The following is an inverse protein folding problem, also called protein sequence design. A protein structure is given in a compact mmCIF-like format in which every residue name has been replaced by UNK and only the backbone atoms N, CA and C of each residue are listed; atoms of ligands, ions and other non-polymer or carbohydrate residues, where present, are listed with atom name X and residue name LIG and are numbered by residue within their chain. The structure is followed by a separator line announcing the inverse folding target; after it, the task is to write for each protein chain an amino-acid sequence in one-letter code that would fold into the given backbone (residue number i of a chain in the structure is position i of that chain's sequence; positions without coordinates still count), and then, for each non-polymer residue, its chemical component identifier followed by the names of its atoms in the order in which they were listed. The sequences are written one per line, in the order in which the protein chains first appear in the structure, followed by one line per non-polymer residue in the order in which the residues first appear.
data_IF_749480269623
#
_entry.id   IF_749480269623
#
_cell.length_a   1.000
_cell.length_b   1.000
_cell.length_c   1.000
_cell.angle_alpha   90.00
_cell.angle_beta   90.00
_cell.angle_gamma   90.00
#
_symmetry.space_group_name_H-M   'P 1'
#
loop_
_entity.id
_entity.type
_entity.pdbx_description
1 polymer ?
#
# COMPACT_ATOMS: atom_id res chain seq x y z
N UNK A 1 7.42 -8.81 3.01
CA UNK A 1 7.28 -10.32 3.43
C UNK A 1 6.79 -10.78 1.73
N UNK A 2 7.30 -12.13 1.35
CA UNK A 2 7.01 -13.10 0.03
C UNK A 2 5.75 -13.70 0.68
N UNK A 3 5.25 -14.50 0.24
CA UNK A 3 4.47 -15.22 -0.24
C UNK A 3 4.85 -16.74 -0.86
N UNK A 4 5.57 -17.77 -0.60
CA UNK A 4 5.94 -18.76 -1.36
C UNK A 4 6.00 -19.95 -0.78
N UNK A 5 5.28 -20.77 -2.02
CA UNK A 5 4.65 -22.44 -1.60
C UNK A 5 6.49 -23.07 -1.56
N UNK A 6 6.73 -23.58 -0.74
CA UNK A 6 8.07 -25.05 -1.17
C UNK A 6 7.65 -25.68 -2.27
N UNK A 7 8.53 -26.19 -3.27
CA UNK A 7 8.24 -27.25 -4.49
C UNK A 7 9.78 -28.05 -4.10
N UNK A 8 9.01 -29.61 -3.43
CA UNK A 8 10.10 -30.64 -3.28
C UNK A 8 9.58 -31.52 -4.39
N UNK A 9 10.38 -32.20 -5.02
CA UNK A 9 10.34 -33.09 -5.96
C UNK A 9 10.57 -34.30 -5.25
N UNK A 10 9.92 -35.61 -5.90
CA UNK A 10 10.19 -37.10 -5.75
C UNK A 10 9.79 -37.49 -4.45
N UNK A 11 8.47 -37.93 -4.39
CA UNK A 11 8.12 -39.63 -4.63
C UNK A 11 6.92 -39.33 -4.71
N UNK A 12 6.47 -40.32 -5.89
CA UNK A 12 4.87 -40.84 -6.03
C UNK A 12 4.19 -41.44 -4.92
N UNK A 13 3.33 -40.70 -4.26
CA UNK A 13 2.23 -41.34 -3.91
C UNK A 13 0.78 -40.63 -4.25
N UNK A 14 0.03 -41.00 -5.27
CA UNK A 14 -1.06 -40.65 -5.34
C UNK A 14 -2.08 -40.32 -4.29
N UNK A 15 -1.92 -39.02 -3.43
CA UNK A 15 -3.05 -38.33 -2.68
C UNK A 15 -3.23 -37.34 -3.21
N UNK A 16 -4.73 -37.44 -4.17
CA UNK A 16 -5.51 -36.73 -4.43
C UNK A 16 -6.37 -36.51 -2.90
N UNK A 17 -5.66 -34.89 -2.19
CA UNK A 17 -6.44 -34.94 -1.18
C UNK A 17 -7.86 -34.28 -1.75
N UNK A 18 -8.95 -35.32 -1.57
CA UNK A 18 -10.37 -34.61 -2.06
C UNK A 18 -10.53 -33.76 -0.86
N UNK A 19 -10.85 -32.60 -1.52
CA UNK A 19 -11.65 -31.31 -0.14
C UNK A 19 -12.45 -31.77 0.07
N UNK A 20 -12.93 -32.56 1.48
CA UNK A 20 -13.67 -32.97 1.80
C UNK A 20 -14.95 -31.95 2.45
N UNK A 21 -15.95 -32.43 2.07
CA UNK A 21 -17.67 -32.28 1.86
C UNK A 21 -17.64 -31.82 3.83
N UNK A 22 -17.57 -31.16 4.60
CA UNK A 22 -17.97 -30.43 5.14
C UNK A 22 -18.26 -28.88 4.75
N UNK A 23 -19.42 -28.76 5.00
CA UNK A 23 -19.70 -26.97 4.78
C UNK A 23 -19.08 -25.95 5.34
N UNK A 24 -18.33 -25.90 4.51
CA UNK A 24 -17.28 -25.30 4.86
C UNK A 24 -17.67 -23.96 4.20
N UNK A 25 -17.99 -22.51 4.65
CA UNK A 25 -18.64 -21.54 4.16
C UNK A 25 -17.71 -20.61 3.98
N UNK A 26 -17.06 -20.15 3.38
CA UNK A 26 -16.32 -18.90 3.46
C UNK A 26 -17.21 -17.85 3.12
N UNK A 27 -16.98 -16.91 3.72
CA UNK A 27 -17.09 -15.44 4.03
C UNK A 27 -16.99 -14.99 3.07
N UNK A 28 -18.08 -13.95 2.33
CA UNK A 28 -18.35 -13.66 0.83
C UNK A 28 -17.83 -12.10 1.00
N UNK A 29 -17.85 -11.93 1.78
CA UNK A 29 -16.90 -9.83 2.31
C UNK A 29 -15.87 -10.02 2.62
N UNK A 30 -14.82 -9.72 2.10
CA UNK A 30 -13.45 -9.94 2.24
C UNK A 30 -13.03 -8.96 4.01
N UNK A 31 -13.89 -8.45 4.51
CA UNK A 31 -13.68 -7.73 5.80
C UNK A 31 -14.02 -8.88 6.78
N UNK A 32 -14.39 -9.97 6.69
CA UNK A 32 -15.14 -11.08 7.21
C UNK A 32 -13.88 -12.37 7.23
N UNK A 33 -12.80 -12.00 5.96
CA UNK A 33 -11.72 -13.36 6.36
C UNK A 33 -10.69 -13.05 7.19
N UNK A 34 -10.35 -14.52 7.96
CA UNK A 34 -9.19 -14.94 8.71
C UNK A 34 -7.79 -15.12 8.17
N UNK A 35 -6.86 -14.97 9.25
CA UNK A 35 -5.48 -16.19 8.49
C UNK A 35 -5.79 -17.32 8.16
N UNK A 36 -6.82 -17.98 9.19
CA UNK A 36 -7.34 -19.32 9.04
C UNK A 36 -7.78 -19.47 7.89
N UNK A 37 -8.56 -18.68 7.33
CA UNK A 37 -9.09 -19.03 5.97
C UNK A 37 -8.24 -18.72 4.93
N UNK A 38 -7.03 -18.03 4.99
CA UNK A 38 -6.65 -17.82 4.23
C UNK A 38 -5.42 -19.16 3.95
N UNK A 39 -5.09 -19.86 5.46
CA UNK A 39 -4.45 -20.96 5.03
C UNK A 39 -5.16 -22.16 4.56
N UNK A 40 -6.00 -21.68 4.50
CA UNK A 40 -7.19 -23.07 4.04
C UNK A 40 -7.18 -23.36 2.35
N UNK A 41 -6.91 -22.08 2.05
CA UNK A 41 -7.11 -21.95 0.68
C UNK A 41 -5.17 -22.00 -0.09
N UNK A 42 -4.25 -22.40 1.14
CA UNK A 42 -2.99 -22.59 0.42
C UNK A 42 -1.73 -20.87 0.82
N UNK A 43 -2.85 -20.16 1.16
CA UNK A 43 -1.81 -18.66 1.22
C UNK A 43 -1.22 -18.78 2.33
N UNK A 44 -0.37 -18.17 2.74
CA UNK A 44 0.48 -17.75 3.99
C UNK A 44 1.44 -16.34 3.81
N UNK A 45 1.44 -16.56 5.02
CA UNK A 45 2.65 -15.48 5.87
C UNK A 45 4.13 -15.90 5.74
N UNK A 46 4.97 -15.30 5.46
CA UNK A 46 5.88 -15.93 5.70
C UNK A 46 6.83 -15.31 6.68
N UNK A 47 7.41 -16.23 7.79
CA UNK A 47 7.78 -15.59 9.33
C UNK A 47 8.49 -14.54 9.08
N UNK A 48 9.75 -14.36 8.40
CA UNK A 48 10.91 -13.36 8.28
C UNK A 48 10.22 -12.57 7.37
N UNK A 49 10.65 -10.84 7.64
CA UNK A 49 10.40 -10.14 6.65
C UNK A 49 11.58 -9.42 5.56
N UNK A 50 11.57 -9.55 4.61
CA UNK A 50 12.63 -9.18 3.41
C UNK A 50 12.43 -7.52 3.72
N UNK A 51 13.64 -7.61 3.11
CA UNK A 51 14.44 -6.05 2.81
C UNK A 51 13.91 -5.85 1.21
N UNK A 52 13.69 -4.52 1.23
CA UNK A 52 13.17 -3.70 0.23
C UNK A 52 14.20 -4.09 -0.68
N UNK A 53 15.44 -4.02 -0.89
CA UNK A 53 16.83 -4.55 -1.84
C UNK A 53 16.82 -5.86 -2.35
N UNK A 54 16.47 -7.21 -1.35
CA UNK A 54 15.91 -8.17 -1.53
C UNK A 54 14.66 -8.37 -2.72
N UNK A 55 13.50 -7.64 -2.37
CA UNK A 55 12.38 -7.57 -2.98
C UNK A 55 12.85 -6.61 -4.56
N UNK A 56 13.39 -5.95 -4.44
CA UNK A 56 14.06 -5.44 -5.89
C UNK A 56 14.67 -6.46 -6.76
N UNK A 57 15.81 -6.95 -5.74
CA UNK A 57 16.19 -7.87 -6.30
C UNK A 57 15.21 -8.89 -7.04
N UNK A 58 14.69 -9.58 -6.26
CA UNK A 58 13.81 -10.66 -6.98
C UNK A 58 12.82 -10.28 -7.85
N UNK A 59 12.35 -9.11 -8.32
CA UNK A 59 11.74 -8.37 -9.36
C UNK A 59 12.62 -8.71 -10.60
N UNK A 60 13.98 -8.20 -10.17
CA UNK A 60 14.98 -7.64 -11.55
C UNK A 60 15.70 -9.11 -12.42
N UNK A 61 15.49 -10.09 -11.09
CA UNK A 61 15.85 -11.66 -11.40
C UNK A 61 14.92 -12.60 -11.95
N UNK A 62 13.77 -12.18 -11.94
CA UNK A 62 12.52 -13.22 -12.33
C UNK A 62 12.35 -12.71 -14.14
N UNK A 63 12.29 -13.78 -15.17
CA UNK A 63 11.97 -13.01 -16.62
C UNK A 63 10.36 -13.07 -17.13
N UNK A 64 9.54 -13.22 -16.31
CA UNK A 64 8.55 -13.17 -16.38
C UNK A 64 7.44 -12.03 -15.57
N UNK A 65 8.32 -11.22 -15.38
CA UNK A 65 7.38 -10.00 -14.63
C UNK A 65 8.04 -8.54 -15.78
N UNK A 66 6.53 -8.56 -16.25
CA UNK A 66 6.28 -7.10 -17.35
C UNK A 66 6.96 -6.01 -16.65
N UNK A 67 8.52 -5.31 -17.30
CA UNK A 67 8.70 -4.57 -16.76
C UNK A 67 8.55 -3.05 -17.94
N UNK A 68 7.92 -2.99 -18.74
CA UNK A 68 7.45 -2.36 -19.82
C UNK A 68 7.03 -0.64 -19.16
N UNK A 69 7.66 -0.15 -19.51
CA UNK A 69 7.14 1.25 -18.37
C UNK A 69 7.75 2.54 -17.13
N UNK A 70 8.81 1.51 -16.90
CA UNK A 70 9.47 1.80 -15.51
C UNK A 70 10.48 2.72 -16.28
N UNK A 71 11.48 2.09 -17.00
CA UNK A 71 12.23 3.27 -17.62
C UNK A 71 11.87 4.50 -17.91
N UNK A 72 10.33 4.41 -18.05
CA UNK A 72 9.62 5.82 -18.74
C UNK A 72 9.04 6.31 -17.57
N UNK A 73 9.31 6.21 -15.95
CA UNK A 73 9.05 7.07 -14.72
C UNK A 73 9.72 8.05 -14.44
N UNK A 74 10.58 8.87 -15.37
CA UNK A 74 11.46 9.66 -14.77
C UNK A 74 10.46 10.57 -14.16
N UNK A 75 9.32 11.14 -14.02
CA UNK A 75 8.70 11.69 -13.49
C UNK A 75 8.74 11.49 -12.06
N UNK A 76 8.61 10.36 -11.51
CA UNK A 76 8.78 9.63 -10.29
C UNK A 76 10.05 9.87 -9.59
N UNK A 77 10.99 9.69 -9.97
CA UNK A 77 12.46 10.45 -9.59
C UNK A 77 12.76 11.92 -9.42
N UNK A 78 12.16 12.61 -10.52
CA UNK A 78 12.19 14.28 -10.10
C UNK A 78 11.49 14.31 -9.11
N UNK A 79 9.97 14.09 -9.34
CA UNK A 79 8.89 14.53 -8.26
C UNK A 79 9.61 14.20 -6.35
N UNK A 80 10.53 13.06 -6.44
CA UNK A 80 11.55 12.80 -5.33
C UNK A 80 12.70 13.66 -5.03
N UNK A 81 13.51 13.91 -6.10
CA UNK A 81 14.16 15.28 -5.64
C UNK A 81 13.89 16.57 -5.60
N UNK A 82 12.69 16.56 -6.01
CA UNK A 82 11.48 17.88 -5.62
C UNK A 82 11.22 18.00 -4.23
N UNK A 83 10.92 17.17 -4.10
CA UNK A 83 9.71 17.23 -2.70
C UNK A 83 11.21 17.35 -1.58
N UNK A 84 11.94 16.58 -1.71
CA UNK A 84 13.41 16.28 -0.78
C UNK A 84 14.30 17.58 -0.60
N UNK A 85 13.80 18.57 -1.61
CA UNK A 85 14.52 19.70 -1.63
C UNK A 85 13.46 21.06 -0.63
N UNK A 86 12.63 20.77 -0.50
CA UNK A 86 11.58 21.54 -0.17
C UNK A 86 10.87 21.38 1.10
N UNK A 87 11.22 19.85 1.69
CA UNK A 87 10.52 19.19 2.52
C UNK A 87 11.96 19.96 3.84
N UNK A 88 11.92 20.10 4.57
CA UNK A 88 12.34 20.91 5.51
C UNK A 88 12.22 20.50 6.94
N UNK A 89 11.35 19.40 7.62
CA UNK A 89 10.66 19.22 8.59
C UNK A 89 10.08 17.72 8.31
N UNK A 90 9.84 16.43 9.66
CA UNK A 90 9.59 15.95 9.98
C UNK A 90 8.47 15.44 11.31
N UNK A 91 7.64 14.93 11.16
CA UNK A 91 6.69 14.65 12.63
C UNK A 91 6.40 13.13 13.06
N UNK A 92 6.99 13.09 13.98
CA UNK A 92 6.72 11.68 14.40
C UNK A 92 5.47 11.70 15.73
N UNK A 93 4.75 10.92 14.63
CA UNK A 93 2.97 10.67 15.41
C UNK A 93 3.42 9.86 16.86
N UNK A 94 4.27 9.45 17.69
CA UNK A 94 4.24 8.82 18.16
C UNK A 94 3.71 9.09 19.61
N UNK A 95 3.52 10.97 19.71
CA UNK A 95 3.44 11.30 21.46
C UNK A 95 1.89 11.79 21.43
N UNK A 96 1.30 10.74 22.40
CA UNK A 96 0.35 10.28 22.86
C UNK A 96 -0.30 11.58 23.38
N UNK A 97 0.74 12.67 23.86
CA UNK A 97 0.42 13.70 24.63
C UNK A 97 0.41 14.74 23.42
N UNK A 98 0.46 14.76 22.39
CA UNK A 98 0.48 15.93 21.62
C UNK A 98 0.96 17.00 21.58
N UNK A 99 2.29 16.87 22.71
CA UNK A 99 2.91 18.48 22.83
C UNK A 99 3.62 18.76 21.75
N UNK A 100 4.01 18.42 20.68
CA UNK A 100 4.43 18.78 19.87
C UNK A 100 3.80 19.04 18.53
N UNK A 101 2.42 19.21 18.86
CA UNK A 101 1.43 19.32 17.60
C UNK A 101 1.86 20.89 17.38
N UNK A 102 1.73 21.84 18.08
CA UNK A 102 2.14 23.19 17.82
C UNK A 102 3.40 23.69 17.13
N UNK A 103 4.12 22.61 17.46
CA UNK A 103 5.47 22.89 17.10
C UNK A 103 5.40 22.24 15.39
N UNK A 104 5.07 21.40 14.85
CA UNK A 104 4.67 20.73 13.93
C UNK A 104 3.96 22.07 13.10
N UNK A 105 2.72 22.55 13.52
CA UNK A 105 1.78 23.09 12.96
C UNK A 105 2.90 24.76 12.84
N UNK A 106 3.91 24.70 13.45
CA UNK A 106 4.61 26.41 12.89
C UNK A 106 5.06 25.77 11.77
N UNK A 107 5.77 24.36 11.95
CA UNK A 107 6.96 24.14 11.35
C UNK A 107 6.01 23.72 9.49
N UNK A 108 4.74 23.57 9.81
CA UNK A 108 4.18 23.27 8.53
C UNK A 108 3.85 24.37 7.50
N UNK A 109 3.63 25.38 8.67
CA UNK A 109 2.71 26.88 8.04
C UNK A 109 4.26 27.44 7.69
N UNK A 110 5.75 27.34 8.12
CA UNK A 110 6.97 28.00 7.98
C UNK A 110 6.97 27.58 6.39
N UNK A 111 7.37 26.24 6.14
CA UNK A 111 7.37 25.35 5.40
C UNK A 111 6.64 25.72 3.32
N UNK A 112 5.39 26.19 4.06
CA UNK A 112 4.34 26.49 3.21
C UNK A 112 4.78 28.17 2.75
N UNK A 113 5.30 28.62 3.85
CA UNK A 113 5.79 30.14 3.59
C UNK A 113 6.74 30.23 2.55
N UNK A 114 7.63 29.56 3.05
CA UNK A 114 9.16 29.50 2.43
C UNK A 114 8.90 28.75 0.84
N UNK A 115 8.06 28.00 0.69
CA UNK A 115 7.90 27.69 -0.84
C UNK A 115 6.72 28.24 -1.47
N UNK A 116 6.04 29.40 -1.18
CA UNK A 116 5.78 30.33 -1.80
C UNK A 116 6.24 31.39 -2.19
N UNK A 117 7.43 31.76 -1.27
CA UNK A 117 8.03 32.87 -1.72
C UNK A 117 9.34 32.07 -2.76
N UNK A 118 9.65 30.90 -2.65
CA UNK A 118 10.84 29.92 -3.60
C UNK A 118 9.89 29.93 -4.71
N UNK A 119 8.65 29.87 -4.85
CA UNK A 119 7.94 29.25 -6.42
C UNK A 119 8.85 29.34 -7.38
N UNK A 120 8.88 30.70 -7.71
CA UNK A 120 9.37 30.84 -8.92
C UNK A 120 10.27 30.30 -9.69
N UNK A 121 11.15 30.32 -8.38
CA UNK A 121 12.89 30.10 -8.24
C UNK A 121 13.01 28.71 -8.53
N UNK A 122 12.37 27.68 -7.58
CA UNK A 122 11.98 26.51 -8.05
C UNK A 122 11.43 26.33 -9.03
N UNK A 123 10.25 26.70 -9.49
CA UNK A 123 9.31 26.52 -11.01
C UNK A 123 10.95 26.36 -11.97
N UNK A 124 11.35 28.12 -12.11
CA UNK A 124 12.65 28.06 -13.05
C UNK A 124 13.87 27.00 -12.61
N UNK A 125 14.06 26.52 -12.13
CA UNK A 125 15.62 25.49 -11.74
C UNK A 125 14.81 24.50 -12.05
N UNK A 126 13.34 23.74 -12.33
CA UNK A 126 12.57 22.77 -13.09
C UNK A 126 12.40 22.98 -14.48
N UNK A 127 11.80 23.58 -14.98
CA UNK A 127 12.20 24.28 -16.50
C UNK A 127 13.66 24.02 -16.79
N UNK A 128 14.52 24.36 -16.32
CA UNK A 128 15.97 24.14 -16.88
C UNK A 128 16.20 22.39 -16.54
N UNK A 129 15.80 21.94 -15.97
CA UNK A 129 15.94 20.21 -16.28
C UNK A 129 15.24 19.48 -16.76
N UNK A 130 14.27 20.16 -17.81
CA UNK A 130 13.92 19.54 -18.91
C UNK A 130 12.38 19.25 -18.16
N UNK A 131 12.06 19.14 -17.51
CA UNK A 131 11.05 18.97 -16.34
C UNK A 131 9.89 19.75 -17.12
N UNK A 132 8.81 18.53 -17.66
CA UNK A 132 7.59 19.60 -18.34
C UNK A 132 6.74 20.44 -17.27
N UNK A 133 6.59 21.82 -17.91
CA UNK A 133 5.67 22.18 -16.46
C UNK A 133 4.43 22.26 -16.04
N UNK A 134 3.63 21.11 -17.17
CA UNK A 134 2.71 20.40 -16.34
C UNK A 134 2.93 19.62 -14.96
N UNK A 135 4.19 18.54 -15.06
CA UNK A 135 4.41 17.97 -13.57
C UNK A 135 4.82 18.89 -12.64
N UNK A 136 4.81 19.92 -13.05
CA UNK A 136 6.31 21.03 -12.00
C UNK A 136 3.79 21.72 -11.26
N UNK A 137 3.23 21.80 -11.90
CA UNK A 137 1.76 22.31 -11.50
C UNK A 137 1.43 20.93 -10.54
N UNK A 138 0.98 19.68 -11.21
CA UNK A 138 0.77 18.60 -10.38
C UNK A 138 1.34 18.39 -8.89
N UNK A 139 2.90 18.01 -9.36
CA UNK A 139 3.26 18.00 -7.87
C UNK A 139 3.23 19.40 -6.97
N UNK A 140 3.64 20.43 -7.34
CA UNK A 140 3.04 21.31 -6.20
C UNK A 140 1.85 21.79 -5.92
N UNK A 141 0.45 21.26 -6.96
CA UNK A 141 -0.68 21.34 -6.23
C UNK A 141 -0.59 19.96 -5.51
N UNK A 142 -0.44 18.86 -5.36
CA UNK A 142 -0.31 17.47 -4.79
C UNK A 142 0.17 18.20 -3.31
N UNK A 143 1.58 18.70 -3.57
CA UNK A 143 2.16 19.39 -2.08
C UNK A 143 1.36 20.15 -0.93
N UNK A 144 1.26 21.32 -1.68
CA UNK A 144 0.48 21.89 -1.09
C UNK A 144 -1.10 21.32 -0.34
N UNK A 145 -1.73 20.49 -0.90
CA UNK A 145 -2.74 19.56 -0.59
C UNK A 145 -2.17 18.77 0.15
N UNK A 146 -1.04 17.92 0.60
CA UNK A 146 -0.80 17.49 1.92
C UNK A 146 -0.88 18.51 2.73
N UNK A 147 -0.23 19.54 2.65
CA UNK A 147 0.52 20.35 3.89
C UNK A 147 -0.91 20.96 4.56
N UNK A 148 -2.04 21.23 3.29
CA UNK A 148 -3.30 21.71 4.04
C UNK A 148 -3.74 20.49 4.91
N UNK A 149 -4.07 19.19 4.41
CA UNK A 149 -4.70 18.12 5.00
C UNK A 149 -3.85 17.89 6.18
N UNK A 150 -2.78 17.75 6.15
CA UNK A 150 -1.77 18.15 7.38
C UNK A 150 -2.08 18.79 8.49
N UNK A 151 -1.73 19.96 8.12
CA UNK A 151 -2.56 20.95 9.17
C UNK A 151 -4.14 21.15 9.80
N UNK A 152 -4.77 20.49 9.05
CA UNK A 152 -6.41 20.41 9.17
C UNK A 152 -5.98 18.96 10.18
N UNK A 153 -5.67 17.91 10.37
CA UNK A 153 -5.15 17.21 11.04
C UNK A 153 -4.44 17.21 12.43
N UNK A 154 -3.60 18.11 12.71
CA UNK A 154 -2.93 18.95 13.76
C UNK A 154 -3.63 19.68 14.26
N UNK A 155 -4.68 20.80 13.87
CA UNK A 155 -5.52 21.69 14.36
C UNK A 155 -6.80 20.60 15.04
N UNK A 156 -6.76 19.71 14.58
CA UNK A 156 -7.79 18.75 15.34
C UNK A 156 -7.53 17.26 15.95
N UNK A 157 -5.79 17.63 16.44
CA UNK A 157 -5.75 16.64 17.11
C UNK A 157 -6.22 15.68 18.44
N UNK A 158 -6.41 16.93 19.49
CA UNK A 158 -6.96 16.70 20.12
C UNK A 158 -8.54 16.76 20.51
N UNK A 159 -9.09 16.61 19.33
CA UNK A 159 -10.63 15.94 19.00
C UNK A 159 -10.57 14.51 19.18
N UNK A 160 -11.55 14.03 19.65
CA UNK A 160 -12.17 12.78 19.87
C UNK A 160 -12.62 12.24 18.59
N UNK A 161 -13.28 13.02 17.66
CA UNK A 161 -13.92 12.72 16.81
C UNK A 161 -13.15 12.44 15.15
N UNK A 162 -11.90 12.65 15.62
CA UNK A 162 -10.79 12.17 14.45
C UNK A 162 -11.18 10.88 14.21
N UNK A 163 -11.95 10.51 12.51
CA UNK A 163 -12.56 8.99 12.40
C UNK A 163 -11.41 8.33 11.85
N UNK A 164 -12.04 6.94 11.77
CA UNK A 164 -10.90 6.26 11.58
C UNK A 164 -10.86 6.20 10.08
N UNK A 165 -9.72 6.10 9.09
CA UNK A 165 -8.90 6.52 8.03
C UNK A 165 -8.18 7.77 7.86
N UNK A 166 -8.06 8.70 8.72
CA UNK A 166 -7.06 10.00 8.62
C UNK A 166 -5.84 9.57 8.26
N UNK A 167 -5.39 8.52 8.46
CA UNK A 167 -4.09 8.42 7.89
C UNK A 167 -3.76 7.44 7.03
N UNK A 168 -4.64 7.11 6.73
CA UNK A 168 -4.84 6.32 5.09
C UNK A 168 -5.48 7.18 4.35
N UNK A 169 -5.96 8.52 4.52
CA UNK A 169 -6.19 9.58 3.75
C UNK A 169 -4.46 10.59 3.82
N UNK A 170 -4.17 10.97 4.60
CA UNK A 170 -3.21 11.65 5.00
C UNK A 170 -1.71 10.44 3.90
N UNK A 171 -1.54 9.11 3.64
CA UNK A 171 -0.84 8.42 3.32
C UNK A 171 -1.26 9.00 1.69
N UNK A 172 -2.69 8.55 1.23
CA UNK A 172 -3.23 9.07 -0.21
C UNK A 172 -2.81 10.53 -0.22
N UNK A 173 -2.71 11.47 0.11
CA UNK A 173 -2.46 13.12 0.16
C UNK A 173 -0.87 12.76 -0.13
N UNK A 174 -0.30 12.24 0.61
CA UNK A 174 1.63 12.20 -0.05
C UNK A 174 1.75 11.78 -0.44
N UNK A 175 1.25 10.73 -1.17
CA UNK A 175 1.47 9.80 -2.47
C UNK A 175 1.40 10.27 -3.29
N UNK A 176 0.13 11.48 -3.56
CA UNK A 176 0.23 12.12 -5.26
C UNK A 176 1.44 13.07 -5.03
N UNK A 177 2.13 13.33 -3.86
CA UNK A 177 2.86 14.55 -4.26
C UNK A 177 4.46 13.44 -5.48
N UNK A 178 4.22 12.19 -5.08
CA UNK A 178 5.45 11.86 -5.81
C UNK A 178 4.70 11.23 -7.55
N UNK A 179 3.38 11.76 -7.70
CA UNK A 179 2.76 11.65 -9.26
C UNK A 179 1.77 10.30 -9.14
N UNK A 180 2.07 9.34 -7.67
CA UNK A 180 0.99 7.84 -8.12
C UNK A 180 -0.78 8.93 -8.29
N UNK A 181 -0.90 7.88 -8.75
CA UNK A 181 -3.09 8.35 -9.08
C UNK A 181 -3.42 7.41 -8.12
N UNK A 182 -3.84 7.28 -6.55
CA UNK A 182 -4.79 6.88 -5.41
C UNK A 182 -6.27 6.53 -6.08
N UNK A 183 -6.74 6.07 -6.33
CA UNK A 183 -8.15 5.67 -6.20
C UNK A 183 -8.43 5.23 -4.53
N UNK A 184 -10.16 5.93 -4.46
CA UNK A 184 -10.52 5.28 -3.26
C UNK A 184 -10.95 3.81 -3.53
N UNK A 185 -10.85 2.47 -3.10
CA UNK A 185 -11.22 1.58 -3.28
C UNK A 185 -12.85 1.16 -3.34
N UNK A 186 -13.25 2.14 -2.70
CA UNK A 186 -14.94 2.22 -2.79
C UNK A 186 -15.46 2.34 -4.24
N UNK A 187 -14.80 3.07 -4.85
CA UNK A 187 -15.12 3.01 -6.24
C UNK A 187 -14.67 2.04 -7.17
N UNK A 188 -14.45 0.68 -6.49
CA UNK A 188 -14.02 -0.08 -7.10
C UNK A 188 -14.09 -1.22 -6.26
N UNK A 189 -14.98 -2.35 -6.46
CA UNK A 189 -15.51 -3.44 -5.82
C UNK A 189 -15.33 -4.55 -7.22
N UNK A 190 -14.22 -5.10 -6.32
CA UNK A 190 -13.54 -6.48 -6.85
C UNK A 190 -14.21 -7.57 -6.32
N UNK A 191 -14.15 -8.74 -7.11
CA UNK A 191 -14.85 -9.76 -6.93
C UNK A 191 -14.31 -11.22 -7.85
N UNK A 192 -14.18 -12.21 -7.06
CA UNK A 192 -13.55 -13.67 -7.38
C UNK A 192 -14.23 -14.80 -6.70
N UNK A 193 -14.47 -15.66 -7.40
CA UNK A 193 -15.22 -17.09 -7.46
C UNK A 193 -13.93 -17.43 -6.12
N UNK A 194 -14.29 -18.17 -5.30
CA UNK A 194 -13.01 -18.73 -4.15
C UNK A 194 -13.83 -20.21 -4.04
N UNK A 195 -13.44 -21.47 -4.53
CA UNK A 195 -14.40 -22.59 -4.17
C UNK A 195 -15.39 -22.63 -3.99
N UNK A 196 -16.25 -22.21 -5.40
CA UNK A 196 -17.43 -21.79 -5.38
C UNK A 196 -17.64 -21.02 -5.01
N UNK A 197 -17.32 -20.18 -3.81
CA UNK A 197 -18.23 -19.03 -3.30
C UNK A 197 -17.49 -17.71 -3.46
N UNK A 198 -18.64 -16.58 -4.29
CA UNK A 198 -18.07 -15.20 -4.65
C UNK A 198 -17.84 -14.31 -3.32
N UNK A 199 -16.56 -14.23 -3.35
CA UNK A 199 -15.62 -13.34 -2.54
C UNK A 199 -15.67 -11.71 -2.98
N UNK A 200 -16.22 -10.82 -2.16
CA UNK A 200 -16.03 -9.33 -2.58
C UNK A 200 -15.36 -8.76 -1.83
N UNK A 201 -14.35 -7.71 -2.10
CA UNK A 201 -13.86 -6.71 -1.58
C UNK A 201 -13.70 -5.44 -2.25
N UNK A 202 -13.25 -4.35 -1.47
CA UNK A 202 -13.27 -3.03 -1.43
C UNK A 202 -11.52 -2.58 -0.36
N UNK A 203 -10.68 -2.19 -1.04
CA UNK A 203 -9.47 -2.38 -0.87
C UNK A 203 -9.98 -0.58 -0.16
N UNK A 204 -8.96 -0.22 0.43
CA UNK A 204 -9.30 1.61 0.99
C UNK A 204 -8.65 2.20 -0.03
N UNK A 205 -7.63 1.69 -0.87
CA UNK A 205 -6.81 2.53 -1.56
C UNK A 205 -6.45 1.91 -3.01
N UNK A 206 -6.44 2.21 -4.18
CA UNK A 206 -5.81 1.08 -5.17
C UNK A 206 -4.78 2.44 -5.73
N UNK A 207 -3.79 2.35 -5.87
CA UNK A 207 -2.49 2.90 -6.81
C UNK A 207 -1.91 2.42 -8.10
N UNK A 208 -2.63 3.34 -8.83
CA UNK A 208 -2.44 3.21 -10.21
C UNK A 208 -1.51 3.92 -10.97
N UNK A 209 -0.94 2.88 -12.21
CA UNK A 209 -0.04 3.34 -12.91
C UNK A 209 -0.59 4.68 -13.86
N UNK A 210 -0.01 5.79 -13.64
CA UNK A 210 -0.01 7.20 -14.76
C UNK A 210 -0.87 5.85 -16.03
N UNK A 211 -1.69 6.21 -17.26
CA UNK A 211 -2.17 5.73 -18.04
C UNK A 211 -1.12 5.89 -19.31
N UNK A 212 -0.85 4.62 -19.88
CA UNK A 212 0.30 4.71 -21.03
C UNK A 212 -0.11 3.91 -21.63
N UNK A 213 -0.61 4.69 -23.29
CA UNK A 213 -1.22 4.15 -24.07
C UNK A 213 -2.13 3.77 -24.25
N UNK A 214 -3.35 3.80 -23.06
CA UNK A 214 -4.69 4.00 -22.58
C UNK A 214 -5.07 2.71 -21.38
N UNK A 215 -3.80 1.95 -20.70
CA UNK A 215 -3.46 0.79 -19.88
C UNK A 215 -3.25 1.76 -18.82
N UNK A 216 -4.09 1.20 -17.54
CA UNK A 216 -3.95 1.36 -16.18
C UNK A 216 -3.59 0.34 -15.87
N UNK A 217 -2.50 0.14 -15.14
CA UNK A 217 -2.07 -0.81 -14.02
C UNK A 217 -2.16 -0.80 -12.58
N UNK A 218 -2.39 -1.62 -11.41
CA UNK A 218 -2.59 -1.65 -10.60
C UNK A 218 -0.98 -1.87 -9.69
N UNK A 219 -0.56 -0.80 -9.09
CA UNK A 219 1.04 -0.80 -8.12
C UNK A 219 0.39 -1.31 -7.40
N UNK A 220 -0.47 -1.06 -6.26
CA UNK A 220 -0.26 -1.15 -4.72
C UNK A 220 -2.06 -0.96 -4.42
N UNK A 221 -1.87 -1.92 -3.75
CA UNK A 221 -3.35 -2.00 -2.67
C UNK A 221 -2.98 -1.60 -1.26
N UNK A 222 -3.87 -0.35 -0.89
CA UNK A 222 -3.91 -0.48 0.69
C UNK A 222 -4.64 -1.19 1.19
N UNK A 223 -4.65 -2.12 2.36
CA UNK A 223 -5.88 -2.42 3.36
C UNK A 223 -5.74 -1.44 4.76
N UNK A 224 -6.55 -0.71 4.98
CA UNK A 224 -6.83 0.45 5.78
C UNK A 224 -7.44 -0.54 7.12
N UNK A 225 -6.72 -0.57 8.08
CA UNK A 225 -6.96 -0.77 9.31
C UNK A 225 -8.05 0.15 10.23
N UNK A 226 -8.52 -0.52 10.50
CA UNK A 226 -9.61 0.46 11.18
C UNK A 226 -9.34 0.63 12.82
N UNK A 227 -9.44 0.00 13.10
CA UNK A 227 -8.47 -0.56 14.93
C UNK A 227 -6.98 -0.28 15.40
N UNK A 228 -7.10 0.59 16.30
CA UNK A 228 -5.46 0.94 16.96
C UNK A 228 -5.48 -0.37 17.69
N UNK A 229 -6.34 -1.60 17.98
CA UNK A 229 -5.78 -2.88 18.46
C UNK A 229 -5.75 -3.89 17.04
N UNK A 230 -4.93 -3.29 16.24
CA UNK A 230 -4.60 -4.43 15.08
C UNK A 230 -3.43 -4.97 15.53
N UNK A 231 -2.43 -4.55 16.65
CA UNK A 231 -1.40 -5.48 17.37
C UNK A 231 -1.84 -6.30 18.36
N UNK A 232 -1.41 -7.41 18.66
CA UNK A 232 -1.23 -8.19 19.84
C UNK A 232 -0.59 -7.69 20.67
N UNK A 233 -1.12 -6.85 21.63
CA UNK A 233 -0.49 -6.21 22.87
C UNK A 233 0.05 -5.02 22.72
N UNK A 234 1.06 -4.95 23.92
CA UNK A 234 1.62 -3.23 23.37
C UNK A 234 3.13 -3.56 22.07
N UNK A 235 2.69 -2.79 21.14
CA UNK A 235 3.78 -2.70 20.34
C UNK A 235 4.86 -2.28 20.25
N UNK A 236 5.92 -2.87 21.13
CA UNK A 236 6.82 -2.05 21.04
C UNK A 236 8.26 -2.80 20.42
N UNK A 237 8.43 -3.46 19.58
CA UNK A 237 9.08 -4.29 18.88
C UNK A 237 10.09 -3.52 17.69
N UNK A 238 11.03 -3.03 17.91
CA UNK A 238 12.36 -2.55 16.92
C UNK A 238 11.88 -3.51 15.73
N UNK A 239 11.76 -5.10 15.46
CA UNK A 239 11.24 -5.63 14.29
C UNK A 239 9.84 -6.17 14.11
N UNK A 240 9.37 -5.80 12.74
CA UNK A 240 8.34 -5.93 12.58
C UNK A 240 7.81 -7.58 12.55
N UNK A 241 6.77 -8.11 12.70
CA UNK A 241 6.43 -9.85 12.26
C UNK A 241 5.00 -9.74 12.38
N UNK A 242 4.56 -10.66 11.38
CA UNK A 242 2.98 -10.47 10.95
C UNK A 242 2.17 -11.22 12.32
N UNK A 243 3.33 -12.21 13.21
CA UNK A 243 2.64 -12.79 14.27
C UNK A 243 1.83 -11.63 15.30
N UNK A 244 2.87 -10.37 15.03
CA UNK A 244 2.03 -9.45 16.22
C UNK A 244 0.85 -8.89 15.50
N UNK A 245 0.49 -9.08 14.12
CA UNK A 245 -0.84 -8.55 13.98
C UNK A 245 -1.99 -9.24 14.13
N UNK A 246 -3.62 -8.68 14.18
CA UNK A 246 -4.57 -9.66 14.55
C UNK A 246 -5.06 -10.27 13.32
N UNK A 247 -5.25 -12.08 13.50
CA UNK A 247 -5.36 -12.45 12.28
C UNK A 247 -6.61 -12.21 11.52
N UNK A 248 -7.78 -11.89 11.94
CA UNK A 248 -8.69 -10.68 10.93
C UNK A 248 -8.26 -9.89 10.57
N UNK A 249 -7.29 -8.89 10.45
CA UNK A 249 -6.36 -8.29 9.72
C UNK A 249 -5.95 -8.75 8.24
N UNK A 250 -4.90 -9.88 9.14
CA UNK A 250 -3.98 -10.69 8.00
C UNK A 250 -5.26 -11.40 6.59
N UNK A 251 -6.01 -11.93 7.45
CA UNK A 251 -6.96 -12.50 6.41
C UNK A 251 -7.61 -11.32 5.57
N UNK A 252 -7.75 -10.41 6.29
CA UNK A 252 -8.32 -9.29 5.04
C UNK A 252 -7.75 -8.70 3.75
N UNK A 253 -6.24 -8.65 4.44
CA UNK A 253 -5.96 -7.77 3.65
C UNK A 253 -5.01 -8.80 2.38
N UNK A 254 -4.93 -10.30 2.92
CA UNK A 254 -4.26 -10.78 2.41
C UNK A 254 -5.63 -11.33 1.34
N UNK A 255 -6.69 -11.77 0.93
CA UNK A 255 -7.73 -11.43 0.36
C UNK A 255 -8.22 -10.48 -0.91
N UNK A 256 -7.60 -9.00 -0.15
CA UNK A 256 -7.57 -8.26 -1.09
C UNK A 256 -6.44 -8.23 -1.61
N UNK A 257 -5.15 -8.52 -1.28
CA UNK A 257 -4.21 -9.19 -2.31
C UNK A 257 -4.75 -9.43 -3.29
N UNK A 258 -5.40 -11.05 -2.68
CA UNK A 258 -5.69 -11.83 -3.67
C UNK A 258 -6.39 -11.69 -5.03
N UNK A 259 -7.76 -10.36 -4.75
CA UNK A 259 -8.75 -10.04 -5.32
C UNK A 259 -8.07 -9.43 -6.72
N UNK A 260 -6.52 -8.49 -6.51
CA UNK A 260 -6.37 -7.55 -7.51
C UNK A 260 -4.96 -8.72 -8.15
N UNK A 261 -4.66 -9.58 -7.61
CA UNK A 261 -3.54 -10.44 -8.82
C UNK A 261 -3.52 -10.43 -10.03
N UNK A 262 -4.54 -9.91 -10.33
CA UNK A 262 -4.85 -10.14 -12.20
C UNK A 262 -4.30 -9.06 -12.54
N UNK A 263 -4.68 -7.94 -11.64
CA UNK A 263 -4.47 -6.62 -12.40
C UNK A 263 -3.10 -5.85 -12.13
N UNK A 264 -2.33 -6.40 -11.21
CA UNK A 264 -0.91 -6.15 -10.35
C UNK A 264 -0.40 -5.93 -12.13
N UNK A 265 0.43 -4.60 -11.63
CA UNK A 265 2.33 -4.32 -12.43
C UNK A 265 3.29 -5.10 -12.35
N UNK A 266 3.28 -5.56 -10.96
CA UNK A 266 4.29 -6.62 -10.69
C UNK A 266 4.14 -8.21 -10.73
N UNK A 267 2.86 -8.28 -12.06
CA UNK A 267 3.02 -9.86 -11.57
C UNK A 267 3.83 -10.68 -12.40
N UNK A 268 4.37 -11.90 -11.75
CA UNK A 268 3.07 -12.64 -10.51
C UNK A 268 2.87 -12.43 -8.90
N UNK A 269 3.94 -11.12 -8.76
CA UNK A 269 4.06 -10.17 -7.56
C UNK A 269 2.45 -9.37 -7.67
N UNK A 270 1.69 -9.53 -6.31
CA UNK A 270 1.19 -8.24 -5.62
C UNK A 270 1.56 -7.72 -4.92
N UNK A 271 1.41 -6.43 -4.66
CA UNK A 271 2.23 -5.29 -3.50
C UNK A 271 1.43 -4.85 -2.85
N UNK A 272 1.33 -5.04 -1.46
CA UNK A 272 0.22 -4.39 -0.63
C UNK A 272 0.32 -3.45 0.11
N UNK A 273 0.53 -2.92 1.17
CA UNK A 273 0.37 -2.08 1.91
C UNK A 273 -1.09 -2.15 3.04
N UNK A 274 -0.30 -2.14 4.67
CA UNK A 274 -1.05 -2.17 5.62
C UNK A 274 -0.95 -0.91 6.03
N UNK A 275 -1.69 -0.18 6.06
CA UNK A 275 -1.80 1.24 7.13
C UNK A 275 -2.86 1.02 8.07
N UNK A 276 -1.81 0.88 9.60
CA UNK A 276 -2.13 0.46 10.81
C UNK A 276 -1.87 2.14 11.78
N UNK A 277 -2.57 3.03 11.72
CA UNK A 277 -2.56 4.19 12.54
C UNK A 277 -1.57 4.69 11.35
N UNK A 278 -0.51 4.91 12.22
CA UNK A 278 1.04 5.98 11.51
C UNK A 278 2.08 4.97 10.91
N UNK A 279 1.67 3.46 11.21
CA UNK A 279 2.74 2.54 10.70
C UNK A 279 2.02 2.55 9.33
N UNK A 280 3.10 2.49 8.30
CA UNK A 280 3.04 1.84 7.03
C UNK A 280 4.02 0.39 6.63
N UNK A 281 3.33 -0.50 6.58
CA UNK A 281 3.68 -1.94 6.26
C UNK A 281 3.87 -2.20 4.60
N UNK A 282 4.71 -2.23 4.16
CA UNK A 282 4.94 -2.78 3.02
C UNK A 282 4.78 -4.47 2.80
N UNK A 283 3.38 -5.17 2.00
CA UNK A 283 3.58 -6.66 1.85
C UNK A 283 3.55 -7.15 0.28
N UNK A 284 3.99 -8.38 0.19
CA UNK A 284 4.23 -8.68 -1.34
C UNK A 284 3.28 -10.57 -1.22
N UNK A 285 2.56 -10.51 -2.45
CA UNK A 285 2.25 -12.19 -2.31
C UNK A 285 2.63 -12.37 -4.04
N UNK A 286 3.33 -13.21 -3.99
CA UNK A 286 3.23 -14.21 -4.85
C UNK A 286 2.27 -15.29 -5.15
N UNK A 287 2.04 -15.05 -6.33
CA UNK A 287 0.91 -16.57 -6.83
C UNK A 287 0.92 -16.36 -8.63
N UNK A 288 0.88 -17.69 -8.91
CA UNK A 288 1.18 -18.04 -9.81
C UNK A 288 -0.06 -18.04 -10.93
N UNK A 289 -0.13 -18.00 -12.07
CA UNK A 289 -1.50 -18.20 -12.56
C UNK A 289 -2.46 -19.46 -12.66
N UNK A 290 -1.56 -20.15 -12.83
CA UNK A 290 -1.97 -21.89 -12.52
C UNK A 290 -2.96 -21.64 -11.52
N UNK A 291 -1.60 -21.27 -10.04
CA UNK A 291 -2.23 -21.77 -8.73
C UNK A 291 -3.42 -20.69 -8.64
N UNK A 292 -3.30 -19.38 -8.89
CA UNK A 292 -4.84 -18.20 -8.92
C UNK A 292 -5.98 -18.96 -9.27
N UNK A 293 -5.84 -19.54 -10.61
CA UNK A 293 -6.95 -20.56 -11.32
C UNK A 293 -7.34 -21.42 -10.54
N UNK A 294 -6.80 -22.25 -9.72
CA UNK A 294 -7.04 -23.45 -9.00
C UNK A 294 -8.07 -22.63 -8.12
N UNK A 295 -7.58 -21.72 -7.41
CA UNK A 295 -8.19 -21.14 -5.93
C UNK A 295 -9.77 -20.31 -6.88
N UNK A 296 -9.21 -20.08 -7.93
CA UNK A 296 -11.03 -19.07 -8.52
C UNK A 296 -11.79 -19.90 -9.48
#
# INVERSE_FOLDING_TARGET
MAARRLSNSQSSDSSVSSFGEHDRTFPRDASSWTLGHLNEIGIYYDNAAIDLEQFMSCLKTRGNVIRDGLDKMPQISNAFDLTSRVWTFSFAFDEEKGDTVHVAEANTIQAITEFKEKNNEIQENFLLKGIRKFHYYSWSSALKDFWNYFLMLLWRWHKPAQGEGKYTELLRAFSKIFLLMPESGEAYRESINIIGVYVQGSPAIRFLTRPYKGLQQLLFVVTQVKSYKAFKGEYHSDSFTYDNIQPDVLGQHGIELLLEAKEGYFSPYVVGILCIGTKVIFTSMYIELDAYNEIS
#
